data_IF_963259921343
#
_entry.id   IF_963259921343
#
_cell.length_a   1.000
_cell.length_b   1.000
_cell.length_c   1.000
_cell.angle_alpha   90.00
_cell.angle_beta   90.00
_cell.angle_gamma   90.00
#
_symmetry.space_group_name_H-M   'P 1'
#
loop_
_entity.id
_entity.type
_entity.pdbx_description
1 polymer ?
#
# COMPACT_ATOMS: atom_id res chain seq x y z
N UNK A 1 29.44 22.44 26.56
CA UNK A 1 28.51 21.09 25.92
C UNK A 1 28.28 21.37 24.86
N UNK A 2 29.22 20.81 23.43
CA UNK A 2 28.35 21.02 22.39
C UNK A 2 27.19 20.03 22.23
N UNK A 3 26.07 20.52 21.31
CA UNK A 3 25.06 20.15 21.25
C UNK A 3 24.35 19.80 19.84
N UNK A 4 25.77 20.01 19.00
CA UNK A 4 25.14 19.72 17.40
C UNK A 4 24.96 18.26 17.58
N UNK A 5 23.95 18.24 16.33
CA UNK A 5 23.90 16.47 15.49
C UNK A 5 25.15 16.05 15.61
N UNK A 6 26.33 16.19 14.80
CA UNK A 6 27.27 15.41 14.84
C UNK A 6 28.09 14.52 16.32
N UNK A 7 27.92 15.58 17.47
CA UNK A 7 28.06 14.85 18.42
C UNK A 7 27.13 14.03 19.48
N UNK A 8 25.84 14.30 19.26
CA UNK A 8 25.07 13.95 19.75
C UNK A 8 24.95 12.63 19.03
N UNK A 9 24.30 12.53 17.84
CA UNK A 9 23.81 11.42 17.03
C UNK A 9 24.85 11.46 15.50
N UNK A 10 25.54 11.08 15.95
CA UNK A 10 26.67 10.65 15.35
C UNK A 10 26.66 9.53 13.92
N UNK A 11 25.19 8.74 14.16
CA UNK A 11 24.77 7.99 13.52
C UNK A 11 23.95 8.42 12.04
N UNK A 12 23.29 9.49 12.60
CA UNK A 12 22.59 10.83 11.82
C UNK A 12 23.71 11.68 10.65
N UNK A 13 24.70 11.59 10.97
CA UNK A 13 25.49 12.13 9.94
C UNK A 13 25.94 11.27 8.84
N UNK A 14 25.90 9.83 9.27
CA UNK A 14 25.94 9.08 8.03
C UNK A 14 24.64 9.46 6.98
N UNK A 15 24.02 9.76 7.67
CA UNK A 15 22.20 10.09 6.26
C UNK A 15 22.38 11.26 6.27
N UNK A 16 23.36 12.08 6.41
CA UNK A 16 23.25 13.65 5.64
C UNK A 16 24.05 14.10 4.38
N UNK A 17 22.70 14.81 3.66
CA UNK A 17 22.73 14.78 2.08
C UNK A 17 23.75 15.66 1.85
N UNK A 18 24.57 15.67 0.40
CA UNK A 18 25.39 16.60 0.13
C UNK A 18 24.40 17.94 -0.76
N UNK A 19 23.15 17.69 -0.44
CA UNK A 19 22.08 18.91 -0.81
C UNK A 19 22.27 19.62 0.02
N UNK A 20 22.81 19.63 1.47
CA UNK A 20 22.49 20.12 2.48
C UNK A 20 23.56 21.70 2.08
N UNK A 21 24.71 21.31 1.30
CA UNK A 21 25.55 22.65 0.63
C UNK A 21 26.60 22.88 1.80
N UNK A 22 26.97 23.86 1.75
CA UNK A 22 27.70 24.39 2.94
C UNK A 22 27.44 24.11 4.28
N UNK A 23 25.87 23.28 4.76
CA UNK A 23 25.42 23.30 5.82
C UNK A 23 26.02 22.11 6.92
N UNK A 24 26.73 22.00 8.00
CA UNK A 24 26.71 21.13 8.16
C UNK A 24 26.39 20.11 8.93
N UNK A 25 26.35 18.99 9.70
CA UNK A 25 25.95 18.08 11.39
C UNK A 25 26.41 19.16 12.33
N UNK A 26 27.43 19.47 12.47
CA UNK A 26 28.11 20.27 13.35
C UNK A 26 27.88 21.69 13.68
N UNK A 27 27.32 22.17 12.83
CA UNK A 27 26.30 23.48 12.54
C UNK A 27 25.00 23.87 12.97
N UNK A 28 24.72 22.41 13.53
CA UNK A 28 23.10 22.81 13.60
C UNK A 28 22.96 21.47 14.76
N UNK A 29 22.01 21.91 16.06
CA UNK A 29 21.81 21.61 17.17
C UNK A 29 20.80 19.64 16.34
N UNK A 30 20.72 19.05 17.81
CA UNK A 30 20.07 17.94 16.84
C UNK A 30 18.71 18.55 17.46
N UNK A 31 18.03 19.23 18.40
CA UNK A 31 17.09 19.64 18.31
C UNK A 31 16.32 20.89 17.36
N UNK A 32 17.01 20.90 16.53
CA UNK A 32 16.70 22.26 15.62
C UNK A 32 15.48 21.82 14.84
N UNK A 33 14.46 22.62 14.45
CA UNK A 33 13.05 22.37 13.67
C UNK A 33 13.74 22.90 12.14
N UNK A 34 15.09 22.95 11.60
CA UNK A 34 14.98 23.06 10.31
C UNK A 34 15.16 22.14 9.37
N UNK A 35 14.29 21.70 8.09
CA UNK A 35 14.47 20.85 7.40
C UNK A 35 15.42 20.93 6.74
N UNK A 36 16.33 19.41 6.53
CA UNK A 36 17.09 19.38 5.84
C UNK A 36 17.45 18.01 4.76
N UNK A 37 17.99 18.00 3.54
CA UNK A 37 18.03 16.79 2.42
C UNK A 37 18.50 15.41 3.79
N UNK A 38 18.20 14.75 3.83
CA UNK A 38 18.66 13.64 4.23
C UNK A 38 18.92 12.50 3.13
N UNK A 39 19.51 11.41 3.38
CA UNK A 39 19.81 10.46 2.48
C UNK A 39 20.01 9.21 3.14
N UNK A 40 19.03 8.23 2.78
CA UNK A 40 19.09 7.19 3.69
C UNK A 40 19.80 6.11 3.32
N UNK A 41 20.57 4.68 3.72
CA UNK A 41 21.03 3.73 3.55
C UNK A 41 20.06 2.78 2.40
N UNK A 42 18.58 3.11 2.38
CA UNK A 42 18.30 2.51 1.29
C UNK A 42 18.23 3.53 0.10
N UNK A 43 19.04 4.32 -0.09
CA UNK A 43 19.26 5.49 -1.15
C UNK A 43 18.16 6.28 -1.04
N UNK A 44 17.34 6.17 -0.65
CA UNK A 44 16.09 7.47 -0.60
C UNK A 44 16.48 8.53 -0.15
N UNK A 45 16.31 9.83 -0.65
CA UNK A 45 16.50 11.02 -0.27
C UNK A 45 15.24 11.80 -0.40
N UNK A 46 15.00 12.42 1.32
CA UNK A 46 14.25 13.18 1.33
C UNK A 46 14.00 14.36 2.36
N UNK A 47 13.40 15.29 2.76
CA UNK A 47 13.33 16.35 3.45
C UNK A 47 12.53 15.94 4.94
N UNK A 48 13.29 16.18 6.05
CA UNK A 48 12.89 16.34 7.27
C UNK A 48 13.42 17.02 8.47
N UNK A 49 12.87 17.94 9.18
CA UNK A 49 13.27 18.13 10.57
C UNK A 49 14.80 17.35 11.14
N UNK A 50 15.88 18.19 12.01
CA UNK A 50 16.72 17.46 12.68
C UNK A 50 16.21 16.78 14.18
N UNK A 51 15.41 17.52 14.66
CA UNK A 51 14.52 17.10 15.62
C UNK A 51 13.53 15.81 15.18
N UNK A 52 13.19 16.23 14.20
CA UNK A 52 12.21 14.75 13.92
C UNK A 52 13.15 13.12 13.94
N UNK A 53 14.20 13.91 12.83
CA UNK A 53 15.55 12.47 12.72
C UNK A 53 16.09 12.31 14.39
N UNK A 54 16.42 12.94 14.96
CA UNK A 54 17.01 13.08 15.95
C UNK A 54 16.24 12.15 17.09
N UNK A 55 14.88 12.12 16.96
CA UNK A 55 13.89 11.34 17.73
C UNK A 55 13.33 10.31 16.98
N UNK A 56 14.03 9.82 15.97
CA UNK A 56 14.18 8.56 15.36
C UNK A 56 13.15 8.36 14.22
N UNK A 57 12.74 9.31 14.07
CA UNK A 57 11.69 9.06 12.24
C UNK A 57 12.72 8.43 11.08
N UNK A 58 12.14 7.49 10.47
CA UNK A 58 13.26 6.97 9.60
C UNK A 58 12.29 7.02 7.94
N UNK A 59 13.04 6.60 7.30
CA UNK A 59 13.04 7.20 5.40
C UNK A 59 11.05 6.85 5.58
N UNK A 60 10.36 7.71 5.03
CA UNK A 60 8.80 8.39 5.15
C UNK A 60 8.33 7.37 3.32
N UNK A 61 9.70 7.02 2.83
CA UNK A 61 9.14 5.68 1.71
C UNK A 61 9.21 4.73 2.06
N UNK A 62 10.64 3.75 2.59
CA UNK A 62 10.81 2.63 2.95
C UNK A 62 9.47 2.56 4.37
N UNK A 63 9.00 3.46 5.00
CA UNK A 63 8.00 3.00 5.81
C UNK A 63 6.36 2.86 5.20
N UNK A 64 6.23 3.75 3.86
CA UNK A 64 5.44 3.76 3.23
C UNK A 64 4.07 5.17 3.20
N UNK A 65 4.63 5.62 4.37
CA UNK A 65 4.43 7.14 4.51
C UNK A 65 4.20 8.22 3.99
N UNK A 66 4.84 7.80 2.58
CA UNK A 66 5.00 8.72 1.15
C UNK A 66 4.90 7.67 0.29
N UNK A 67 4.36 7.77 -0.96
CA UNK A 67 4.05 6.76 -2.11
C UNK A 67 5.19 7.90 -3.35
N UNK A 68 5.82 7.13 -3.43
CA UNK A 68 6.93 7.34 -4.69
C UNK A 68 6.63 6.14 -6.15
N UNK A 69 5.95 7.01 -7.02
CA UNK A 69 5.44 6.04 -8.26
C UNK A 69 7.27 5.47 -8.78
N UNK A 70 6.98 4.40 -9.16
CA UNK A 70 8.07 3.34 -9.71
C UNK A 70 8.81 3.32 -8.55
N UNK A 71 8.63 3.31 -7.19
CA UNK A 71 9.62 2.62 -6.26
C UNK A 71 8.66 2.22 -5.12
N UNK A 72 7.62 2.39 -4.78
CA UNK A 72 7.18 1.78 -3.60
C UNK A 72 5.66 1.66 -4.06
N UNK A 73 5.11 2.34 -4.82
CA UNK A 73 3.43 1.84 -4.72
C UNK A 73 3.01 0.96 -5.44
N UNK A 74 1.71 0.84 -5.47
CA UNK A 74 1.29 -0.98 -5.89
C UNK A 74 1.35 -1.32 -7.24
N UNK A 75 1.57 -0.50 -8.04
CA UNK A 75 1.72 -0.97 -9.41
C UNK A 75 2.89 -1.80 -9.79
N UNK A 76 4.20 -1.03 -8.99
CA UNK A 76 5.46 -1.49 -9.33
C UNK A 76 6.07 -2.52 -8.93
N UNK A 77 4.98 -2.54 -7.13
CA UNK A 77 5.41 -4.00 -6.46
C UNK A 77 4.38 -5.19 -6.44
N UNK A 78 3.25 -5.09 -7.02
CA UNK A 78 2.26 -5.84 -6.96
C UNK A 78 1.64 -5.94 -8.54
N UNK A 79 2.66 -6.32 -9.58
CA UNK A 79 1.47 -6.12 -10.96
C UNK A 79 0.55 -6.96 -11.29
N UNK A 80 0.92 -8.13 -10.95
CA UNK A 80 -0.29 -9.24 -10.98
C UNK A 80 -1.75 -8.56 -10.09
N UNK A 81 -1.70 -8.22 -9.12
CA UNK A 81 -2.74 -7.94 -7.94
C UNK A 81 -3.40 -6.74 -8.62
N UNK A 82 -2.35 -5.87 -9.67
CA UNK A 82 -3.29 -4.65 -10.10
C UNK A 82 -4.01 -5.09 -11.35
N UNK A 83 -4.20 -6.19 -11.44
CA UNK A 83 -4.93 -7.01 -12.88
C UNK A 83 -6.10 -7.18 -11.88
N UNK A 84 -6.62 -6.93 -10.78
CA UNK A 84 -7.74 -7.19 -10.21
C UNK A 84 -8.22 -5.55 -9.81
N UNK A 85 -7.76 -5.02 -9.86
CA UNK A 85 -7.76 -3.51 -9.56
C UNK A 85 -9.23 -2.76 -10.09
N UNK A 86 -10.13 -2.72 -9.79
CA UNK A 86 -11.48 -2.22 -10.26
C UNK A 86 -11.24 -0.54 -11.19
N UNK A 87 -11.71 -0.68 -12.41
CA UNK A 87 -12.00 0.50 -12.85
C UNK A 87 -12.49 1.65 -12.37
N UNK A 88 -13.20 1.39 -11.22
CA UNK A 88 -14.66 2.12 -10.02
C UNK A 88 -13.40 2.75 -9.70
N UNK A 89 -12.41 2.89 -9.63
CA UNK A 89 -11.55 3.31 -8.35
C UNK A 89 -11.08 4.87 -9.01
N UNK A 90 -11.41 5.98 -7.95
CA UNK A 90 -10.96 7.25 -8.19
C UNK A 90 -9.46 7.28 -8.45
N UNK A 91 -8.70 6.43 -7.33
CA UNK A 91 -7.50 6.52 -7.15
C UNK A 91 -6.67 5.08 -7.83
N UNK A 92 -5.52 5.78 -8.32
CA UNK A 92 -4.33 4.91 -9.18
C UNK A 92 -3.96 4.03 -8.65
N UNK A 93 -3.25 2.82 -9.18
CA UNK A 93 -2.83 2.21 -8.10
C UNK A 93 -1.22 2.50 -7.26
N UNK A 94 -0.72 3.73 -8.80
CA UNK A 94 0.36 4.28 -8.26
C UNK A 94 0.26 5.39 -7.09
N UNK A 95 -0.34 5.00 -6.79
CA UNK A 95 -0.79 6.34 -5.99
C UNK A 95 -0.98 5.89 -4.34
N UNK A 96 -0.60 4.57 -3.72
CA UNK A 96 -1.28 3.54 -2.70
C UNK A 96 0.45 2.91 -2.49
N UNK A 97 0.95 2.82 -1.34
CA UNK A 97 1.82 1.74 -0.96
C UNK A 97 1.17 0.46 -0.60
N UNK A 98 1.58 -0.33 -0.75
CA UNK A 98 1.26 -2.19 -0.64
C UNK A 98 0.86 -2.23 1.12
N UNK A 99 1.07 -1.43 1.88
CA UNK A 99 0.67 -1.33 3.45
C UNK A 99 -0.18 -0.41 3.44
N UNK A 100 -0.84 0.19 2.27
CA UNK A 100 -1.24 1.14 2.40
C UNK A 100 -3.20 0.85 3.53
N UNK A 101 -4.01 1.56 4.20
CA UNK A 101 -5.23 1.12 4.51
C UNK A 101 -6.57 1.60 3.64
N UNK A 102 -5.98 2.31 2.39
CA UNK A 102 -7.20 2.73 1.81
C UNK A 102 -8.18 2.09 1.07
N UNK A 103 -9.42 1.75 1.39
CA UNK A 103 -10.33 1.08 0.74
C UNK A 103 -10.47 1.18 -0.43
N UNK A 104 -10.36 0.32 -1.27
CA UNK A 104 -10.76 0.50 -2.97
C UNK A 104 -11.32 -1.02 -3.46
N UNK A 105 -12.33 -0.87 -4.59
CA UNK A 105 -12.68 -1.98 -5.04
C UNK A 105 -11.80 -2.58 -5.95
N UNK A 106 -11.82 -4.14 -5.67
CA UNK A 106 -11.18 -5.11 -5.91
C UNK A 106 -12.62 -6.11 -7.25
N UNK A 107 -11.92 -6.29 -8.46
CA UNK A 107 -12.15 -7.54 -8.89
C UNK A 107 -11.78 -8.37 -9.44
N UNK A 108 -12.46 -9.69 -9.15
CA UNK A 108 -11.60 -11.00 -9.68
C UNK A 108 -11.80 -11.52 -10.95
N UNK A 109 -11.39 -12.27 -11.63
CA UNK A 109 -11.49 -13.09 -12.95
C UNK A 109 -12.48 -13.51 -13.09
N UNK A 110 -13.52 -13.89 -12.31
CA UNK A 110 -14.89 -14.34 -12.15
C UNK A 110 -15.79 -13.34 -12.32
N UNK A 111 -15.77 -11.74 -11.88
CA UNK A 111 -16.59 -10.69 -12.21
C UNK A 111 -16.92 -10.07 -10.87
N UNK A 112 -16.38 -10.76 -9.83
CA UNK A 112 -17.35 -10.57 -8.60
C UNK A 112 -16.22 -9.06 -8.14
N UNK A 113 -16.88 -7.82 -8.01
CA UNK A 113 -16.95 -7.09 -6.98
C UNK A 113 -16.78 -6.82 -5.34
N UNK A 114 -15.68 -6.35 -4.67
CA UNK A 114 -15.43 -6.07 -3.59
C UNK A 114 -14.55 -5.22 -2.77
N UNK A 115 -15.00 -4.51 -1.95
CA UNK A 115 -13.95 -3.66 -1.15
C UNK A 115 -13.23 -4.17 -0.36
N UNK A 116 -11.97 -3.70 -0.48
CA UNK A 116 -11.31 -4.37 0.97
C UNK A 116 -10.54 -3.09 0.99
N UNK A 117 -9.39 -2.83 1.85
CA UNK A 117 -7.72 -2.53 1.98
C UNK A 117 -6.74 -2.86 1.00
N UNK A 118 -6.02 -2.27 0.61
CA UNK A 118 -4.89 -2.44 0.01
C UNK A 118 -3.64 -3.77 0.79
N UNK A 119 -3.53 -3.17 2.06
CA UNK A 119 -2.83 -3.94 2.81
C UNK A 119 -3.24 -5.70 3.04
N UNK A 120 -4.89 -5.46 2.67
CA UNK A 120 -5.53 -6.67 3.15
C UNK A 120 -5.65 -7.62 2.39
N UNK A 121 -4.86 -7.04 0.75
CA UNK A 121 -4.90 -8.22 -0.72
C UNK A 121 -3.48 -8.25 -0.76
N UNK A 122 -2.45 -7.42 0.05
CA UNK A 122 -0.78 -7.34 -0.16
C UNK A 122 -0.07 -8.14 1.03
N UNK A 123 -0.55 -7.68 1.92
CA UNK A 123 0.15 -8.49 3.03
C UNK A 123 -0.28 -9.61 4.04
N UNK A 124 -2.04 -9.15 4.05
CA UNK A 124 -2.52 -10.33 4.61
C UNK A 124 -3.00 -11.54 3.32
N UNK A 125 -2.69 -11.51 1.93
CA UNK A 125 -3.07 -12.15 1.10
C UNK A 125 -4.50 -12.43 1.08
N UNK A 126 -5.43 -11.79 1.49
CA UNK A 126 -6.83 -12.43 1.51
C UNK A 126 -6.97 -12.08 -0.29
N UNK A 127 -8.09 -12.77 -0.52
CA UNK A 127 -8.88 -13.07 -1.54
C UNK A 127 -10.26 -12.67 -1.76
N UNK A 128 -10.79 -12.68 -2.98
CA UNK A 128 -12.56 -13.00 -3.16
C UNK A 128 -13.31 -13.12 -2.73
N UNK A 129 -13.99 -12.46 -1.16
CA UNK A 129 -15.25 -13.36 -0.60
C UNK A 129 -16.18 -14.43 -0.76
N UNK A 130 -16.50 -13.67 -2.26
CA UNK A 130 -17.07 -15.03 -3.22
C UNK A 130 -16.78 -16.05 -3.26
N UNK A 131 -15.62 -16.08 -4.05
CA UNK A 131 -14.79 -17.33 -4.36
C UNK A 131 -14.31 -18.14 -3.20
N UNK A 132 -14.09 -18.28 -1.96
CA UNK A 132 -13.75 -18.75 -0.57
C UNK A 132 -14.82 -18.87 0.39
N UNK A 133 -16.42 -18.61 -0.31
CA UNK A 133 -17.43 -19.06 -0.07
C UNK A 133 -17.71 -18.42 1.85
N UNK A 134 -16.98 -17.19 1.81
CA UNK A 134 -16.92 -16.42 2.94
C UNK A 134 -18.09 -15.30 2.65
N UNK A 135 -18.62 -15.11 1.60
CA UNK A 135 -19.57 -14.51 0.90
C UNK A 135 -20.79 -14.86 -0.09
N UNK A 136 -21.78 -14.61 0.58
CA UNK A 136 -22.86 -15.12 -0.89
C UNK A 136 -23.15 -14.72 -1.68
N UNK A 137 -22.62 -14.64 -3.16
CA UNK A 137 -22.68 -13.68 -4.10
C UNK A 137 -24.23 -13.75 -4.58
N UNK A 138 -24.94 -12.74 -4.57
CA UNK A 138 -26.45 -12.42 -4.57
C UNK A 138 -26.82 -12.44 -6.30
N UNK A 139 -26.97 -13.04 -7.24
CA UNK A 139 -27.15 -12.64 -8.34
C UNK A 139 -28.32 -11.88 -8.64
N UNK A 140 -28.40 -10.73 -9.04
CA UNK A 140 -29.39 -9.79 -9.46
C UNK A 140 -30.39 -10.10 -10.99
N UNK A 141 -29.48 -11.01 -11.22
CA UNK A 141 -30.73 -11.78 -12.32
C UNK A 141 -31.78 -12.49 -11.57
N UNK A 142 -33.05 -12.48 -11.82
CA UNK A 142 -33.57 -13.65 -11.74
C UNK A 142 -33.46 -14.53 -13.07
N UNK A 143 -32.95 -15.68 -12.36
CA UNK A 143 -32.78 -17.07 -13.18
C UNK A 143 -34.43 -16.89 -13.03
N UNK A 144 -35.32 -16.69 -14.40
CA UNK A 144 -36.06 -17.18 -14.66
C UNK A 144 -36.33 -18.79 -14.91
N UNK A 145 -36.64 -19.55 -14.50
CA UNK A 145 -36.41 -20.82 -13.82
C UNK A 145 -37.26 -21.20 -15.48
N UNK A 146 -36.51 -21.60 -15.94
CA UNK A 146 -36.75 -21.95 -17.52
C UNK A 146 -36.51 -24.16 -17.41
N UNK A 147 -37.21 -24.59 -16.34
CA UNK A 147 -37.82 -25.47 -16.38
C UNK A 147 -38.70 -26.11 -17.30
N UNK A 148 -38.50 -26.30 -18.16
CA UNK A 148 -39.89 -26.91 -19.38
C UNK A 148 -39.86 -28.46 -18.69
N UNK A 149 -40.70 -29.13 -17.22
CA UNK A 149 -41.53 -29.95 -17.36
C UNK A 149 -42.54 -30.18 -18.42
N UNK A 150 -41.24 -31.14 -19.63
CA UNK A 150 -42.23 -31.45 -20.69
C UNK A 150 -42.45 -33.12 -20.25
N UNK A 151 -43.63 -33.78 -19.77
CA UNK A 151 -44.17 -35.14 -19.66
C UNK A 151 -43.50 -36.73 -19.49
N UNK A 152 -44.24 -36.76 -18.06
CA UNK A 152 -44.13 -38.40 -17.66
C UNK A 152 -43.87 -39.23 -18.97
N UNK A 153 -43.27 -40.50 -18.81
CA UNK A 153 -44.39 -41.66 -18.22
C UNK A 153 -43.36 -42.91 -17.38
N UNK A 154 -44.17 -42.66 -16.07
CA UNK A 154 -44.44 -44.37 -15.11
C UNK A 154 -43.65 -45.40 -15.91
N UNK A 155 -42.76 -45.67 -15.15
CA UNK A 155 -42.42 -47.48 -15.47
C UNK A 155 -43.22 -48.39 -13.87
N UNK A 156 -43.93 -49.42 -14.38
CA UNK A 156 -44.07 -50.35 -12.97
C UNK A 156 -43.29 -51.44 -13.02
N UNK A 157 -42.43 -51.38 -11.73
CA UNK A 157 -41.25 -52.55 -11.81
C UNK A 157 -42.14 -53.83 -11.12
N UNK A 158 -42.18 -54.37 -12.43
CA UNK A 158 -43.15 -56.11 -11.62
C UNK A 158 -42.05 -56.71 -10.71
#
# INVERSE_FOLDING_TARGET
>A
MNNSLAEVHPELVSEWSEKNLTLTPDDITFGSNKKVWWRGACGHEWQASVKARSNGEKCPICSGARVIAGINDLATLEPLLVKQWSKKNKIKPIEVTIGSHKKVIWRCKKGHEWEAAVKSRTINKTGCPYCSHNKVFRCKFHCRNGFSESGSPSVKVL
#
